data_IF_785257339303
#
_entry.id   IF_785257339303
#
_cell.length_a   1.000
_cell.length_b   1.000
_cell.length_c   1.000
_cell.angle_alpha   90.00
_cell.angle_beta   90.00
_cell.angle_gamma   90.00
#
_symmetry.space_group_name_H-M   'P 1'
#
loop_
_entity.id
_entity.type
_entity.pdbx_description
1 polymer ?
#
# COMPACT_ATOMS: atom_id res chain seq x y z
N UNK A 1 -14.18 -7.89 -43.79
CA UNK A 1 -14.42 -6.85 -43.09
C UNK A 1 -15.32 -6.86 -42.16
N UNK A 2 -16.79 -7.50 -42.19
CA UNK A 2 -17.24 -7.73 -41.45
C UNK A 2 -16.78 -7.98 -39.97
N UNK A 3 -15.98 -9.46 -39.80
CA UNK A 3 -15.83 -9.99 -39.10
C UNK A 3 -14.45 -9.97 -38.09
N UNK A 4 -13.65 -8.59 -39.23
CA UNK A 4 -12.78 -8.05 -38.49
C UNK A 4 -13.16 -6.87 -37.63
N UNK A 5 -14.32 -6.64 -38.44
CA UNK A 5 -15.03 -5.33 -37.23
C UNK A 5 -15.64 -5.96 -35.90
N UNK A 6 -15.98 -7.09 -35.83
CA UNK A 6 -17.03 -7.77 -34.54
C UNK A 6 -15.73 -7.81 -33.79
N UNK A 7 -15.08 -8.05 -34.13
CA UNK A 7 -13.29 -8.41 -33.29
C UNK A 7 -12.74 -7.37 -32.55
N UNK A 8 -12.74 -5.93 -33.11
CA UNK A 8 -12.41 -4.64 -33.06
C UNK A 8 -13.48 -4.58 -32.04
N UNK A 9 -14.67 -4.70 -31.82
CA UNK A 9 -15.98 -4.44 -31.15
C UNK A 9 -15.71 -4.87 -29.70
N UNK A 10 -15.48 -6.09 -29.67
CA UNK A 10 -15.39 -7.09 -28.54
C UNK A 10 -13.84 -6.91 -27.86
N UNK A 11 -12.92 -6.63 -28.26
CA UNK A 11 -11.68 -6.13 -27.89
C UNK A 11 -11.71 -4.87 -27.07
N UNK A 12 -12.98 -3.66 -27.58
CA UNK A 12 -12.85 -2.69 -27.59
C UNK A 12 -14.02 -2.61 -25.68
N UNK A 13 -15.02 -3.38 -26.00
CA UNK A 13 -15.63 -3.53 -25.30
C UNK A 13 -15.51 -4.59 -23.74
N UNK A 14 -14.39 -4.97 -23.68
CA UNK A 14 -13.62 -6.08 -22.77
C UNK A 14 -12.51 -5.13 -21.98
N UNK A 15 -11.90 -3.57 -22.93
CA UNK A 15 -11.39 -3.12 -22.14
C UNK A 15 -12.41 -1.61 -21.32
N UNK A 16 -13.40 -1.41 -21.42
CA UNK A 16 -13.76 -0.48 -21.34
C UNK A 16 -14.53 -1.40 -19.43
N UNK A 17 -14.65 -2.80 -19.77
CA UNK A 17 -15.19 -3.21 -18.43
C UNK A 17 -14.14 -3.85 -16.98
N UNK A 18 -13.17 -3.87 -17.62
CA UNK A 18 -11.41 -3.81 -16.69
C UNK A 18 -11.38 -2.84 -16.20
N UNK A 19 -11.53 -1.18 -17.01
CA UNK A 19 -11.51 0.09 -16.21
C UNK A 19 -12.31 0.50 -14.73
N UNK A 20 -13.10 -0.49 -13.89
CA UNK A 20 -13.99 -0.09 -13.46
C UNK A 20 -14.02 -0.94 -12.12
N UNK A 21 -12.65 -1.34 -11.49
CA UNK A 21 -12.51 -1.22 -10.55
C UNK A 21 -12.76 -0.35 -9.24
N UNK A 22 -14.01 -0.19 -9.17
CA UNK A 22 -14.33 0.88 -8.06
C UNK A 22 -13.44 0.13 -6.37
N UNK A 23 -12.90 1.57 -6.07
CA UNK A 23 -12.75 1.32 -4.59
C UNK A 23 -14.01 1.12 -4.06
N UNK A 24 -13.95 -0.04 -3.18
CA UNK A 24 -14.93 -0.84 -2.33
C UNK A 24 -14.94 0.57 -0.87
N UNK A 25 -15.59 0.63 -0.37
CA UNK A 25 -15.74 1.21 1.05
C UNK A 25 -15.62 0.15 1.93
N UNK A 26 -14.56 -0.05 2.96
CA UNK A 26 -14.58 -1.04 3.87
C UNK A 26 -14.91 -0.38 5.19
N UNK A 27 -16.07 -0.81 5.99
CA UNK A 27 -17.01 -0.16 6.77
C UNK A 27 -16.45 -0.76 7.66
N UNK A 28 -15.85 -0.66 8.99
CA UNK A 28 -15.35 -1.29 10.32
C UNK A 28 -15.00 -0.94 11.46
N UNK A 29 -15.71 -1.39 12.42
CA UNK A 29 -16.00 -0.81 13.99
C UNK A 29 -14.08 -0.80 14.29
N UNK A 30 -14.30 0.46 14.99
CA UNK A 30 -13.26 0.76 15.54
C UNK A 30 -13.22 0.46 17.12
N UNK A 31 -11.55 0.07 17.40
CA UNK A 31 -11.87 -0.26 19.08
C UNK A 31 -12.10 1.01 19.67
N UNK A 32 -11.84 2.20 19.68
CA UNK A 32 -11.81 3.49 19.84
C UNK A 32 -11.51 4.43 19.25
N UNK A 33 -11.49 5.85 19.07
CA UNK A 33 -11.31 7.11 18.08
C UNK A 33 -9.89 7.46 18.60
N UNK A 34 -9.01 7.52 17.33
CA UNK A 34 -7.45 7.86 17.48
C UNK A 34 -7.28 9.06 17.89
N UNK A 35 -6.22 8.84 18.61
CA UNK A 35 -6.06 10.55 19.12
C UNK A 35 -5.31 11.72 18.43
N UNK A 36 -4.35 10.74 17.64
CA UNK A 36 -4.27 11.76 16.29
C UNK A 36 -3.58 10.86 15.12
N UNK A 37 -3.42 11.42 14.17
CA UNK A 37 -2.92 10.48 12.62
C UNK A 37 -1.29 10.81 12.83
N UNK A 38 -0.35 10.83 13.88
CA UNK A 38 0.89 11.32 13.60
C UNK A 38 1.79 9.95 14.15
N UNK A 39 2.28 8.96 13.12
CA UNK A 39 2.98 7.57 14.01
C UNK A 39 3.99 7.97 14.72
N UNK A 40 4.60 8.99 14.80
CA UNK A 40 5.87 9.20 15.68
C UNK A 40 5.63 9.66 17.13
N UNK A 41 3.65 9.92 17.35
CA UNK A 41 3.54 10.52 18.54
C UNK A 41 2.64 9.09 19.80
N UNK A 42 2.59 8.09 18.92
CA UNK A 42 0.98 7.18 18.89
C UNK A 42 2.16 6.04 19.26
N UNK A 43 1.11 5.37 20.45
CA UNK A 43 2.10 3.62 20.34
C UNK A 43 0.51 2.68 20.64
N UNK A 44 -0.58 3.42 20.75
CA UNK A 44 -1.98 2.60 20.56
C UNK A 44 -2.12 1.78 19.40
N UNK A 45 -3.32 0.51 19.78
CA UNK A 45 -3.67 0.13 18.49
C UNK A 45 -4.43 0.50 17.46
N UNK A 46 -5.50 1.24 17.86
CA UNK A 46 -6.63 2.07 16.92
C UNK A 46 -5.66 3.64 16.56
N UNK A 47 -4.47 3.63 17.05
CA UNK A 47 -4.04 5.03 16.30
C UNK A 47 -3.23 4.20 15.21
N UNK A 48 -2.86 3.61 15.03
CA UNK A 48 -2.07 2.27 13.89
C UNK A 48 -3.12 1.91 13.26
N UNK A 49 -4.17 1.72 13.13
CA UNK A 49 -5.18 1.35 12.66
C UNK A 49 -5.81 2.42 11.72
N UNK A 50 -6.00 3.55 12.66
CA UNK A 50 -6.36 4.65 11.42
C UNK A 50 -5.21 5.52 10.63
N UNK A 51 -3.84 5.15 10.85
CA UNK A 51 -3.40 5.90 10.21
C UNK A 51 -1.59 5.19 9.86
N UNK A 52 -1.06 4.79 10.96
CA UNK A 52 -0.10 4.26 10.51
C UNK A 52 0.11 2.96 9.66
N UNK A 53 -1.10 2.22 9.30
CA UNK A 53 -1.05 0.78 9.05
C UNK A 53 -2.15 1.36 7.70
N UNK A 54 -2.69 2.50 7.46
CA UNK A 54 -3.33 2.75 6.30
C UNK A 54 -3.05 3.62 5.35
N UNK A 55 -2.33 5.23 6.09
CA UNK A 55 -2.13 5.85 5.21
C UNK A 55 0.15 5.72 5.43
N UNK A 56 0.49 5.19 6.08
CA UNK A 56 1.89 5.25 5.79
C UNK A 56 2.42 4.37 5.46
N UNK A 57 3.41 3.80 4.82
CA UNK A 57 4.75 2.48 4.03
C UNK A 57 5.09 2.41 5.21
N UNK A 58 6.17 1.17 5.65
CA UNK A 58 6.82 0.49 6.31
C UNK A 58 8.45 0.06 5.16
N UNK A 59 9.42 -0.03 5.44
CA UNK A 59 10.64 -0.85 4.92
C UNK A 59 10.11 -1.73 4.65
N UNK A 60 9.49 -3.14 5.68
CA UNK A 60 9.42 -3.84 5.74
C UNK A 60 7.78 -4.11 6.49
N UNK A 61 6.97 -5.34 5.95
CA UNK A 61 5.72 -5.69 6.80
C UNK A 61 5.69 -7.13 7.07
N UNK A 62 4.60 -7.32 7.52
CA UNK A 62 4.60 -8.97 8.20
C UNK A 62 3.47 -9.69 7.24
N UNK A 63 3.80 -10.68 6.91
CA UNK A 63 2.91 -11.92 6.08
C UNK A 63 1.71 -11.67 7.00
N UNK A 64 0.07 -11.67 6.21
CA UNK A 64 -1.36 -11.94 6.44
C UNK A 64 -1.00 -12.88 7.61
N UNK A 65 -1.79 -12.90 9.20
CA UNK A 65 -1.93 -13.71 9.92
C UNK A 65 -0.90 -14.29 10.55
N UNK A 66 0.43 -13.65 10.23
CA UNK A 66 1.84 -14.39 11.08
C UNK A 66 2.45 -12.93 11.52
N UNK A 67 3.79 -13.55 12.15
CA UNK A 67 5.13 -12.60 12.13
C UNK A 67 6.21 -12.40 10.73
N UNK A 68 5.71 -13.39 9.93
CA UNK A 68 6.76 -13.49 9.03
C UNK A 68 7.12 -12.38 8.24
N UNK A 69 8.41 -11.55 8.31
CA UNK A 69 8.88 -10.39 7.56
C UNK A 69 8.32 -10.94 5.94
N UNK A 70 8.15 -9.78 5.08
CA UNK A 70 7.77 -9.77 4.00
C UNK A 70 8.38 -8.62 3.64
N UNK A 71 8.78 -8.20 2.23
CA UNK A 71 9.41 -7.13 1.42
C UNK A 71 7.96 -5.77 1.45
N UNK A 72 8.18 -4.26 2.12
CA UNK A 72 7.60 -3.65 1.92
C UNK A 72 8.30 -2.22 1.15
N UNK A 73 8.85 -1.23 1.22
CA UNK A 73 9.26 -0.01 0.88
C UNK A 73 10.74 -1.00 -0.27
N UNK A 74 11.03 -1.24 0.72
CA UNK A 74 12.50 -2.11 0.79
C UNK A 74 12.42 -3.40 0.08
N UNK A 75 12.73 -3.94 -1.27
CA UNK A 75 12.65 -4.88 -1.91
C UNK A 75 13.51 -6.09 -1.47
N UNK A 76 14.72 -5.83 -0.88
CA UNK A 76 15.61 -6.48 0.06
C UNK A 76 16.40 -5.60 0.84
N UNK A 77 17.06 -6.35 2.10
CA UNK A 77 17.98 -5.94 2.91
C UNK A 77 19.03 -6.74 3.06
N UNK A 78 20.39 -6.37 3.58
CA UNK A 78 21.00 -7.05 3.70
C UNK A 78 21.62 -6.75 4.91
N UNK A 79 22.35 -7.73 6.20
CA UNK A 79 22.82 -7.03 7.42
C UNK A 79 23.84 -7.77 7.34
N UNK A 80 24.83 -6.71 8.00
CA UNK A 80 26.06 -7.26 8.60
C UNK A 80 26.59 -8.40 9.45
N UNK A 81 27.85 -8.83 9.63
CA UNK A 81 28.09 -9.92 10.17
C UNK A 81 28.12 -9.75 11.57
N UNK A 82 28.02 -8.43 11.93
CA UNK A 82 28.00 -8.10 13.32
C UNK A 82 26.54 -7.81 14.02
N UNK A 83 25.44 -7.81 12.90
CA UNK A 83 24.50 -7.63 13.03
C UNK A 83 23.64 -6.02 13.63
N UNK A 84 24.55 -5.23 13.07
CA UNK A 84 24.99 -3.78 13.93
C UNK A 84 24.44 -2.57 12.56
N UNK A 85 24.37 -3.33 11.36
CA UNK A 85 24.36 -2.54 10.35
C UNK A 85 23.65 -3.33 9.24
N UNK A 86 22.45 -2.49 8.88
CA UNK A 86 20.92 -3.21 8.20
C UNK A 86 21.24 -1.61 6.96
N UNK A 87 21.13 -2.49 5.34
CA UNK A 87 21.15 -1.84 4.61
C UNK A 87 19.83 -2.27 3.54
N UNK A 88 18.99 -1.25 3.62
CA UNK A 88 17.57 -1.48 2.74
C UNK A 88 17.40 -0.86 1.15
N UNK A 89 17.31 -1.94 0.24
CA UNK A 89 17.58 -1.18 -0.99
C UNK A 89 15.87 -0.50 -1.22
N UNK A 90 15.56 0.57 -1.46
CA UNK A 90 13.99 0.87 -1.65
C UNK A 90 13.79 0.98 -3.35
N UNK A 91 12.61 0.39 -3.56
CA UNK A 91 12.06 0.01 -4.64
C UNK A 91 12.33 1.64 -5.55
N UNK A 92 12.56 1.93 -6.94
CA UNK A 92 12.64 2.88 -7.45
C UNK A 92 11.55 3.90 -7.45
N UNK A 93 11.60 5.00 -7.66
CA UNK A 93 10.31 6.13 -8.09
C UNK A 93 9.23 5.98 -7.12
N UNK A 94 9.16 5.60 -5.55
CA UNK A 94 8.37 5.56 -4.58
C UNK A 94 8.53 6.98 -4.39
N UNK A 95 6.84 7.59 -4.17
CA UNK A 95 5.84 8.98 -4.12
C UNK A 95 5.80 8.81 -2.98
N UNK A 96 5.78 10.13 -2.10
CA UNK A 96 4.80 10.68 -1.22
C UNK A 96 3.77 11.26 -1.55
N UNK A 97 2.32 10.87 -0.99
CA UNK A 97 0.98 11.37 -1.03
C UNK A 97 1.36 13.00 -1.33
N UNK A 98 0.74 13.98 -2.37
CA UNK A 98 0.44 15.22 -2.70
C UNK A 98 -0.83 15.81 -2.31
N UNK A 99 -1.04 17.19 -2.13
CA UNK A 99 -2.14 17.91 -2.00
C UNK A 99 -2.33 19.05 -2.57
N UNK A 100 -3.02 19.92 -2.55
CA UNK A 100 -2.73 21.26 -2.74
C UNK A 100 -2.23 22.27 -1.86
N UNK A 101 -2.03 21.73 -0.66
CA UNK A 101 -1.27 22.19 0.30
C UNK A 101 -0.50 21.76 0.80
N UNK A 102 0.43 20.09 0.39
CA UNK A 102 1.18 19.34 0.80
C UNK A 102 1.65 18.77 -0.64
N UNK A 103 3.09 19.70 -0.84
CA UNK A 103 3.72 19.44 -2.24
C UNK A 103 5.09 18.09 -1.73
#
# INVERSE_FOLDING_TARGET
MKKTMTFAAALLAASVLSGMASAKTLVYCSEASPANFDPGTTTGGNDFDASSRTVYSRLVEFKHGGTEIEPGLADKWEISDDGLVYTFHLHPGVKFQTTDYFK
#
